data_IF_519287279785
#
_entry.id   IF_519287279785
#
_cell.length_a   1.000
_cell.length_b   1.000
_cell.length_c   1.000
_cell.angle_alpha   90.00
_cell.angle_beta   90.00
_cell.angle_gamma   90.00
#
_symmetry.space_group_name_H-M   'P 1'
#
loop_
_entity.id
_entity.type
_entity.pdbx_description
1 polymer ?
#
# COMPACT_ATOMS: atom_id res chain seq x y z
N UNK A 1 -18.21 6.13 8.15
CA UNK A 1 -17.40 5.93 9.04
C UNK A 1 -17.26 7.28 9.70
N UNK A 2 -17.88 7.08 11.49
CA UNK A 2 -18.32 8.34 11.76
C UNK A 2 -17.58 8.09 13.03
N UNK A 3 -16.92 9.03 14.20
CA UNK A 3 -16.57 9.00 15.32
C UNK A 3 -14.68 9.37 14.75
N UNK A 4 -13.86 9.07 15.75
CA UNK A 4 -12.58 9.09 15.80
C UNK A 4 -11.98 10.56 15.91
N UNK A 5 -10.94 10.95 16.72
CA UNK A 5 -9.87 11.75 16.99
C UNK A 5 -9.57 12.57 16.35
N UNK A 6 -10.21 14.04 16.67
CA UNK A 6 -9.65 14.95 15.31
C UNK A 6 -8.38 16.22 16.26
N UNK A 7 -7.49 16.33 15.69
CA UNK A 7 -6.46 17.18 16.04
C UNK A 7 -5.72 18.22 14.91
N UNK A 8 -6.45 19.32 15.09
CA UNK A 8 -6.10 20.45 13.89
C UNK A 8 -6.53 19.87 12.53
N UNK A 9 -6.02 19.52 11.31
CA UNK A 9 -6.77 19.33 10.32
C UNK A 9 -6.86 17.90 10.28
N UNK A 10 -6.45 17.03 11.10
CA UNK A 10 -5.85 15.35 10.94
C UNK A 10 -7.31 14.76 11.80
N UNK A 11 -7.49 13.71 11.06
CA UNK A 11 -8.73 12.55 11.62
C UNK A 11 -8.13 11.19 12.07
N UNK A 12 -8.17 11.30 13.16
CA UNK A 12 -7.37 9.50 13.52
C UNK A 12 -8.58 8.21 14.33
N UNK A 13 -8.57 7.33 12.85
CA UNK A 13 -9.06 6.40 13.18
C UNK A 13 -8.10 5.46 14.04
N UNK A 14 -8.89 4.28 14.75
CA UNK A 14 -8.31 3.22 15.40
C UNK A 14 -9.15 1.69 15.06
N UNK A 15 -8.82 0.98 14.47
CA UNK A 15 -9.61 -0.43 14.37
C UNK A 15 -9.36 -1.48 14.91
N UNK A 16 -9.92 -2.84 15.60
CA UNK A 16 -9.18 -3.99 15.89
C UNK A 16 -9.36 -4.72 14.06
N UNK A 17 -9.88 -4.52 13.65
CA UNK A 17 -10.66 -5.22 12.08
C UNK A 17 -10.82 -3.77 11.19
N UNK A 18 -10.09 -4.05 9.84
CA UNK A 18 -10.35 -3.12 8.86
C UNK A 18 -11.07 -4.09 7.55
N UNK A 19 -12.10 -4.46 7.40
CA UNK A 19 -12.39 -5.32 5.76
C UNK A 19 -13.67 -4.56 5.45
N UNK A 20 -14.11 -4.62 4.22
CA UNK A 20 -14.90 -4.13 3.10
C UNK A 20 -15.07 -5.65 2.39
N UNK A 21 -16.40 -5.77 2.34
CA UNK A 21 -17.55 -7.13 2.28
C UNK A 21 -17.57 -6.61 0.23
N UNK A 22 -17.33 -7.38 -0.59
CA UNK A 22 -18.38 -7.48 -2.07
C UNK A 22 -18.99 -6.62 -2.15
N UNK A 23 -19.58 -5.79 -2.90
CA UNK A 23 -20.59 -5.02 -3.40
C UNK A 23 -20.96 -4.10 -2.29
N UNK A 24 -20.13 -3.72 -1.21
CA UNK A 24 -20.04 -2.56 0.21
C UNK A 24 -19.30 -1.92 0.18
N UNK A 25 -19.33 -0.81 0.74
CA UNK A 25 -18.74 0.37 0.58
C UNK A 25 -18.15 0.83 2.16
N UNK A 26 -16.94 0.74 2.40
CA UNK A 26 -16.67 1.63 3.71
C UNK A 26 -16.07 3.50 3.51
N UNK A 27 -16.97 4.60 3.93
CA UNK A 27 -16.57 5.47 3.87
C UNK A 27 -15.99 6.51 5.20
N UNK A 28 -15.18 6.62 4.97
CA UNK A 28 -14.95 8.11 5.76
C UNK A 28 -15.21 9.21 5.85
N UNK A 29 -16.34 9.66 6.72
CA UNK A 29 -16.81 10.96 6.67
C UNK A 29 -15.66 12.00 7.28
N UNK A 30 -15.70 13.37 5.92
CA UNK A 30 -14.43 14.28 6.04
C UNK A 30 -15.46 15.62 6.90
N UNK A 31 -15.28 15.86 8.10
CA UNK A 31 -15.81 16.95 8.67
C UNK A 31 -14.90 18.17 8.10
N UNK A 32 -15.79 19.69 8.07
CA UNK A 32 -14.61 20.57 7.69
C UNK A 32 -13.73 20.97 8.28
N UNK A 33 -12.98 21.46 7.37
CA UNK A 33 -11.47 21.52 7.90
C UNK A 33 -10.49 20.33 7.99
N UNK A 34 -10.66 19.17 8.03
CA UNK A 34 -10.21 18.23 7.63
C UNK A 34 -8.97 17.89 6.58
N UNK A 35 -8.49 17.74 6.57
CA UNK A 35 -7.22 17.61 5.10
C UNK A 35 -6.66 16.25 4.78
N UNK A 36 -6.43 15.81 6.57
CA UNK A 36 -5.97 14.28 6.40
C UNK A 36 -6.88 13.32 7.32
N UNK A 37 -7.13 11.98 6.89
CA UNK A 37 -7.69 10.79 7.88
C UNK A 37 -6.88 10.04 7.92
N UNK A 38 -6.22 9.45 8.95
CA UNK A 38 -5.39 8.15 9.09
C UNK A 38 -6.07 7.34 9.90
N UNK A 39 -5.99 6.15 9.30
CA UNK A 39 -6.84 5.12 9.89
C UNK A 39 -5.48 3.87 10.15
N UNK A 40 -5.71 3.17 11.16
CA UNK A 40 -4.79 1.78 11.74
C UNK A 40 -5.61 0.75 12.16
N UNK A 41 -5.22 -0.39 11.79
CA UNK A 41 -5.38 -1.45 12.35
C UNK A 41 -4.60 -2.22 13.10
N UNK A 42 -4.82 -2.61 14.39
CA UNK A 42 -4.22 -2.74 15.68
C UNK A 42 -4.46 -4.01 16.26
N UNK A 43 -5.25 -4.85 15.39
CA UNK A 43 -5.84 -6.39 15.45
C UNK A 43 -4.41 -7.37 14.86
N UNK A 44 -5.05 -8.19 14.70
CA UNK A 44 -3.66 -8.98 14.22
C UNK A 44 -3.62 -9.92 12.46
N UNK A 45 -5.06 -9.34 11.71
CA UNK A 45 -5.24 -9.92 10.73
C UNK A 45 -5.02 -8.94 9.85
N UNK A 46 -4.46 -9.34 8.42
CA UNK A 46 -4.75 -8.55 7.53
C UNK A 46 -6.35 -8.00 6.98
N UNK A 47 -6.09 -6.88 6.11
CA UNK A 47 -7.17 -6.59 5.85
C UNK A 47 -7.37 -6.88 4.59
N UNK A 48 -8.99 -7.14 4.38
CA UNK A 48 -9.65 -7.87 3.09
C UNK A 48 -10.48 -6.54 2.56
N UNK A 49 -10.17 -6.02 1.62
CA UNK A 49 -10.65 -5.19 0.97
C UNK A 49 -11.30 -5.63 -0.79
N UNK A 50 -13.04 -6.20 -0.44
CA UNK A 50 -13.19 -6.57 -1.78
C UNK A 50 -14.40 -5.71 -2.37
N UNK A 51 -14.71 -4.24 -1.54
CA UNK A 51 -15.77 -3.72 -1.98
C UNK A 51 -14.97 -2.24 -2.22
N UNK A 52 -15.83 -1.34 -2.05
CA UNK A 52 -15.55 -0.03 -1.94
C UNK A 52 -15.15 1.04 -0.72
N UNK A 53 -13.61 1.37 -1.03
CA UNK A 53 -13.11 2.30 0.03
C UNK A 53 -13.06 4.04 -0.06
N UNK A 54 -13.64 4.68 0.43
CA UNK A 54 -13.67 6.53 -0.02
C UNK A 54 -13.62 7.62 1.26
N UNK A 55 -14.00 8.20 0.85
CA UNK A 55 -13.95 9.61 1.49
C UNK A 55 -14.81 10.22 1.27
N UNK A 56 -16.10 10.76 1.98
CA UNK A 56 -16.66 12.01 1.82
C UNK A 56 -16.38 13.11 2.09
N UNK A 57 -15.75 13.09 1.00
CA UNK A 57 -15.11 14.68 0.78
C UNK A 57 -13.59 14.68 0.23
N UNK A 58 -12.66 15.55 0.39
CA UNK A 58 -11.50 16.18 -0.60
C UNK A 58 -9.98 15.89 0.38
N UNK A 59 -10.53 14.91 1.69
CA UNK A 59 -9.08 14.72 2.56
C UNK A 59 -8.39 13.68 2.01
N UNK A 60 -7.09 13.56 2.02
CA UNK A 60 -5.98 12.11 1.80
C UNK A 60 -6.53 11.15 3.11
N UNK A 61 -6.15 9.71 2.48
CA UNK A 61 -6.51 8.58 3.34
C UNK A 61 -5.40 8.07 3.23
N UNK A 62 -5.44 7.62 4.52
CA UNK A 62 -3.66 6.88 4.61
C UNK A 62 -4.28 5.90 5.41
N UNK A 63 -4.22 4.28 5.50
CA UNK A 63 -4.65 3.09 5.85
C UNK A 63 -3.27 2.34 6.29
N UNK A 64 -3.48 2.28 7.29
CA UNK A 64 -2.35 1.47 7.83
C UNK A 64 -2.20 -0.15 8.08
N UNK A 65 -1.84 -0.75 7.94
CA UNK A 65 -2.36 -2.25 8.46
C UNK A 65 -1.09 -3.32 8.59
N UNK A 66 0.16 -3.36 9.51
CA UNK A 66 1.22 -4.03 9.22
C UNK A 66 1.08 -5.73 9.10
N UNK A 67 -0.16 -6.18 8.85
CA UNK A 67 -0.18 -7.62 8.66
C UNK A 67 -0.88 -7.83 7.29
N UNK A 68 -0.79 -6.47 7.01
CA UNK A 68 -1.12 -6.95 4.96
C UNK A 68 -2.36 -6.01 4.90
N UNK A 69 -2.55 -5.79 3.48
CA UNK A 69 -3.78 -5.76 2.75
C UNK A 69 -4.17 -6.32 1.33
N UNK A 70 -5.16 -6.56 0.89
CA UNK A 70 -5.70 -7.81 0.26
C UNK A 70 -6.85 -6.39 -0.25
N UNK A 71 -6.61 -5.90 -1.55
CA UNK A 71 -7.40 -5.27 -2.28
C UNK A 71 -7.90 -6.40 -3.46
N UNK A 72 -8.92 -7.23 -3.19
CA UNK A 72 -9.87 -8.13 -4.11
C UNK A 72 -10.55 -7.62 -5.45
N UNK A 73 -10.62 -8.77 -6.35
CA UNK A 73 -10.82 -8.35 -7.47
C UNK A 73 -12.23 -7.05 -7.96
N UNK A 74 -12.77 -6.97 -6.99
CA UNK A 74 -13.51 -6.36 -6.87
C UNK A 74 -13.55 -4.81 -6.05
N UNK A 75 -12.43 -5.14 -5.73
CA UNK A 75 -12.14 -3.31 -4.77
C UNK A 75 -12.06 -2.36 -5.60
N UNK A 76 -12.44 -1.05 -5.02
CA UNK A 76 -12.26 0.04 -5.38
C UNK A 76 -11.96 1.35 -4.83
N UNK A 77 -11.66 2.88 -5.41
CA UNK A 77 -11.11 3.63 -4.20
C UNK A 77 -12.33 4.76 -4.97
N UNK A 78 -12.26 5.30 -3.77
CA UNK A 78 -13.24 6.86 -4.28
C UNK A 78 -12.58 7.57 -2.73
N UNK A 79 -11.69 8.50 -3.05
CA UNK A 79 -11.21 9.42 -2.74
C UNK A 79 -11.15 10.62 -3.38
N UNK A 80 -11.56 11.65 -3.91
CA UNK A 80 -11.06 13.25 -4.22
C UNK A 80 -10.09 13.31 -3.79
N UNK A 81 -9.22 13.07 -2.84
CA UNK A 81 -7.99 13.36 -2.37
C UNK A 81 -6.76 12.39 -3.31
N UNK A 82 -5.50 12.42 -2.19
CA UNK A 82 -4.51 11.26 -2.30
C UNK A 82 -4.57 9.74 -1.28
N UNK A 83 -4.47 8.55 -1.92
CA UNK A 83 -4.77 7.44 -0.95
C UNK A 83 -3.02 6.85 -1.06
N UNK A 84 -3.15 6.13 0.57
CA UNK A 84 -1.82 5.67 1.14
C UNK A 84 -1.94 4.54 1.44
N UNK A 85 -1.59 3.37 1.29
CA UNK A 85 -2.04 1.92 2.09
C UNK A 85 -0.93 1.64 2.16
N UNK A 86 -0.26 1.14 3.54
CA UNK A 86 1.00 0.77 4.04
C UNK A 86 1.02 -0.16 4.74
N UNK A 87 1.88 -0.72 5.41
CA UNK A 87 1.94 -2.46 6.22
C UNK A 87 3.09 -2.00 7.01
N UNK A 88 3.49 -0.62 6.62
CA UNK A 88 4.27 0.04 8.40
C UNK A 88 3.86 0.03 9.26
N UNK A 89 3.99 -0.18 10.54
CA UNK A 89 4.41 -0.14 11.77
C UNK A 89 3.74 1.12 12.55
N UNK A 90 3.96 2.42 12.13
CA UNK A 90 3.58 3.96 12.76
C UNK A 90 3.85 4.56 11.32
N UNK A 91 3.07 5.70 11.40
CA UNK A 91 3.23 7.17 10.31
C UNK A 91 3.95 8.26 11.81
N UNK A 92 4.98 8.67 11.38
CA UNK A 92 5.55 9.59 11.99
C UNK A 92 5.32 11.44 11.83
N UNK A 93 5.31 12.17 12.24
CA UNK A 93 5.02 13.34 12.65
C UNK A 93 5.99 14.51 12.91
N UNK A 94 5.69 15.61 12.26
CA UNK A 94 6.90 16.49 12.16
C UNK A 94 7.16 17.51 13.75
N UNK A 95 5.97 17.06 14.61
CA UNK A 95 6.46 17.18 16.59
C UNK A 95 6.89 16.14 16.97
N UNK A 96 7.18 15.05 16.43
CA UNK A 96 8.18 13.44 16.87
C UNK A 96 6.97 12.74 17.01
N UNK A 97 5.95 12.84 17.16
CA UNK A 97 4.63 11.68 17.52
C UNK A 97 4.75 10.71 16.40
N UNK A 98 4.12 10.10 16.79
CA UNK A 98 3.70 8.55 16.19
C UNK A 98 2.50 7.67 15.93
N UNK A 99 1.92 7.69 15.00
CA UNK A 99 0.66 6.80 15.26
C UNK A 99 1.14 5.48 14.56
N UNK A 100 1.63 4.78 15.67
CA UNK A 100 1.82 3.34 15.54
C UNK A 100 0.38 2.27 15.56
N UNK A 101 0.42 1.67 14.64
CA UNK A 101 -0.20 0.26 14.85
C UNK A 101 0.56 -1.21 15.65
N UNK A 102 1.22 -0.92 15.66
CA UNK A 102 2.04 -1.93 16.45
C UNK A 102 2.24 -2.14 18.01
N UNK A 103 2.14 -0.82 18.42
CA UNK A 103 2.05 -0.15 19.59
C UNK A 103 1.22 1.17 19.98
N UNK A 104 0.18 0.80 20.26
CA UNK A 104 -1.01 2.19 20.02
C UNK A 104 -1.02 2.45 21.76
N UNK A 105 -0.25 3.74 22.35
CA UNK A 105 -0.23 4.24 23.31
C UNK A 105 -1.77 4.36 23.56
N UNK A 106 -2.01 4.37 25.05
CA UNK A 106 -3.82 4.88 25.28
C UNK A 106 -2.96 5.74 26.96
N UNK A 107 -3.53 6.90 26.51
CA UNK A 107 -4.34 7.37 25.27
C UNK A 107 -3.12 7.95 24.07
N UNK A 108 -4.14 7.48 23.15
CA UNK A 108 -2.73 8.24 21.74
C UNK A 108 -2.58 9.06 22.00
N UNK A 109 -1.45 9.38 21.34
CA UNK A 109 -0.49 10.44 21.26
C UNK A 109 -0.92 11.05 19.84
N UNK A 110 -1.56 11.68 19.54
CA UNK A 110 -2.41 12.33 18.12
C UNK A 110 -1.41 13.77 18.20
N UNK A 111 -1.42 13.81 16.72
CA UNK A 111 -0.47 14.98 16.10
C UNK A 111 -1.42 16.39 15.38
N UNK A 112 -1.35 17.45 15.47
CA UNK A 112 -1.69 18.36 14.98
C UNK A 112 -0.55 18.59 13.69
N UNK A 113 0.38 18.27 13.68
CA UNK A 113 1.30 18.25 12.41
C UNK A 113 1.05 17.33 11.30
N UNK A 114 1.62 17.75 10.21
CA UNK A 114 1.72 16.75 8.77
C UNK A 114 2.41 15.83 9.16
N UNK A 115 2.07 14.53 8.05
CA UNK A 115 2.91 13.35 8.34
C UNK A 115 3.90 13.82 7.61
N UNK A 116 5.27 13.14 8.33
CA UNK A 116 6.64 13.47 7.52
C UNK A 116 7.23 12.01 7.17
N UNK A 117 6.52 10.67 7.49
CA UNK A 117 6.99 9.06 6.89
C UNK A 117 6.15 8.47 7.50
N UNK A 118 6.74 7.14 7.04
CA UNK A 118 6.08 5.72 7.44
C UNK A 118 7.52 5.25 8.25
N UNK A 119 7.17 4.58 8.74
CA UNK A 119 8.07 3.03 9.58
C UNK A 119 7.89 2.10 9.41
N UNK A 120 9.21 0.99 9.27
CA UNK A 120 8.90 -0.67 9.56
C UNK A 120 9.73 -0.45 10.30
N UNK A 121 9.40 -1.11 11.44
CA UNK A 121 10.01 -1.80 12.46
C UNK A 121 11.17 -3.49 12.20
N UNK A 122 11.72 -3.91 13.20
CA UNK A 122 11.87 -4.93 12.71
C UNK A 122 11.27 -5.91 12.53
N UNK A 123 11.38 -6.93 12.12
CA UNK A 123 10.67 -8.06 11.37
C UNK A 123 10.60 -8.03 9.85
N UNK A 124 9.80 -9.30 9.18
CA UNK A 124 10.22 -8.89 8.04
C UNK A 124 8.02 -8.18 7.54
N UNK A 125 8.54 -6.68 7.14
CA UNK A 125 7.08 -6.11 6.35
C UNK A 125 6.47 -7.14 5.49
N UNK A 126 4.48 -7.03 5.84
CA UNK A 126 3.83 -7.68 5.27
C UNK A 126 3.37 -7.30 3.83
N UNK A 127 2.92 -8.18 2.89
CA UNK A 127 2.18 -7.81 1.99
C UNK A 127 1.44 -7.36 1.61
N UNK A 128 1.38 -6.42 0.40
CA UNK A 128 0.10 -6.21 -0.27
C UNK A 128 -0.25 -6.36 -1.15
N UNK A 129 -1.41 -7.11 -1.81
CA UNK A 129 -2.06 -7.56 -3.28
C UNK A 129 -3.05 -6.74 -3.39
N UNK A 130 -3.00 -6.35 -4.91
CA UNK A 130 -3.99 -6.01 -5.78
C UNK A 130 -4.52 -6.74 -6.75
N UNK A 131 -6.13 -6.60 -7.02
CA UNK A 131 -6.79 -7.30 -7.65
C UNK A 131 -7.67 -6.79 -8.36
N UNK A 132 -8.14 -5.63 -7.55
CA UNK A 132 -9.23 -4.79 -8.31
C UNK A 132 -8.31 -3.30 -8.85
N UNK A 133 -9.78 -2.47 -9.08
CA UNK A 133 -9.39 -1.28 -9.75
C UNK A 133 -9.12 -0.12 -8.77
N UNK A 134 -7.76 0.29 -8.25
CA UNK A 134 -7.30 1.29 -7.29
C UNK A 134 -7.33 3.08 -8.07
N UNK A 135 -8.81 3.56 -8.69
CA UNK A 135 -8.51 4.79 -9.08
C UNK A 135 -8.28 6.03 -8.05
N UNK A 136 -7.61 6.90 -8.02
CA UNK A 136 -7.47 8.31 -7.17
C UNK A 136 -7.47 9.47 -8.40
N UNK A 137 -8.28 10.60 -8.09
CA UNK A 137 -7.85 12.09 -8.54
C UNK A 137 -6.02 12.61 -8.03
N UNK A 138 -6.05 12.08 -7.02
CA UNK A 138 -4.48 12.64 -6.75
C UNK A 138 -3.66 11.23 -6.56
N UNK A 139 -2.46 11.66 -5.64
CA UNK A 139 -1.92 10.12 -5.47
C UNK A 139 -2.28 9.25 -4.64
N UNK A 140 -1.57 7.85 -5.75
CA UNK A 140 -1.82 6.39 -5.07
C UNK A 140 -0.42 6.04 -4.45
N UNK A 141 -0.51 5.66 -3.47
CA UNK A 141 0.70 5.18 -2.93
C UNK A 141 0.71 3.28 -2.05
N UNK A 142 1.44 2.88 -2.41
CA UNK A 142 1.31 1.53 -2.08
C UNK A 142 2.99 0.84 -1.62
N UNK A 143 2.83 0.75 -0.02
CA UNK A 143 4.56 0.97 0.59
C UNK A 143 4.29 -0.85 1.69
N UNK A 144 4.90 -1.85 1.18
CA UNK A 144 4.88 -2.74 1.95
C UNK A 144 5.93 -4.00 1.64
N UNK A 145 6.32 -4.60 2.42
CA UNK A 145 7.17 -5.83 2.26
C UNK A 145 7.60 -6.63 0.88
N UNK A 146 6.57 -6.57 0.15
CA UNK A 146 6.27 -7.07 -1.10
C UNK A 146 5.10 -6.58 -1.88
N UNK A 147 4.69 -6.42 -2.80
CA UNK A 147 3.61 -5.68 -3.04
C UNK A 147 3.17 -6.22 -4.51
N UNK A 148 2.48 -6.79 -5.06
CA UNK A 148 2.11 -7.58 -5.89
C UNK A 148 0.61 -6.76 -6.85
N UNK A 149 0.44 -6.53 -7.63
CA UNK A 149 -0.12 -5.65 -8.01
C UNK A 149 -0.90 -6.09 -9.70
N UNK A 150 -1.99 -7.35 -9.57
CA UNK A 150 -2.47 -7.28 -11.24
C UNK A 150 -3.47 -7.11 -11.25
N UNK A 151 -4.10 -6.21 -10.49
CA UNK A 151 -5.10 -4.81 -11.22
C UNK A 151 -4.73 -3.75 -11.72
N UNK A 152 -5.64 -2.45 -11.59
CA UNK A 152 -5.21 -1.57 -12.26
C UNK A 152 -4.97 -0.41 -11.18
N UNK A 153 -3.77 0.49 -11.12
CA UNK A 153 -3.20 1.38 -10.73
C UNK A 153 -3.79 2.76 -11.31
N UNK A 154 -4.24 3.51 -10.81
CA UNK A 154 -4.28 5.00 -11.71
C UNK A 154 -4.73 5.88 -10.72
N UNK A 155 -3.86 6.78 -11.42
CA UNK A 155 -3.95 8.52 -10.71
C UNK A 155 -3.23 9.31 -11.75
N UNK A 156 -4.61 9.92 -12.96
CA UNK A 156 -4.24 10.66 -14.08
C UNK A 156 -3.59 11.63 -14.01
N UNK A 157 -3.66 12.58 -13.39
CA UNK A 157 -3.53 13.72 -12.94
C UNK A 157 -2.12 14.00 -11.44
N UNK A 158 -2.11 12.83 -11.03
CA UNK A 158 -1.30 12.74 -9.90
C UNK A 158 0.33 11.61 -9.89
N UNK A 159 0.34 11.28 -8.81
CA UNK A 159 1.69 10.61 -8.94
C UNK A 159 1.28 8.94 -8.28
N UNK A 160 1.93 7.99 -8.95
CA UNK A 160 1.40 6.93 -8.39
C UNK A 160 2.88 5.85 -8.22
N UNK A 161 3.46 5.48 -6.46
CA UNK A 161 4.39 5.40 -5.72
C UNK A 161 4.03 4.02 -5.88
N UNK A 162 4.92 2.70 -5.88
CA UNK A 162 4.80 1.58 -5.13
C UNK A 162 5.93 1.00 -4.48
N UNK A 163 6.17 0.78 -4.05
CA UNK A 163 7.54 0.45 -2.65
C UNK A 163 7.58 -0.88 -2.73
N UNK A 164 8.43 -1.61 -2.54
CA UNK A 164 8.44 -3.17 -1.73
C UNK A 164 9.79 -2.41 -0.66
N UNK A 165 9.52 -2.51 0.31
CA UNK A 165 10.40 -1.56 1.89
C UNK A 165 10.91 -2.89 2.15
N UNK A 166 12.01 -2.56 2.57
CA UNK A 166 12.68 -3.83 3.48
C UNK A 166 12.72 -3.17 5.28
N UNK A 167 12.95 -4.27 6.21
CA UNK A 167 12.70 -3.69 7.31
C UNK A 167 13.75 -2.92 7.72
N UNK A 168 13.23 -2.39 8.99
CA UNK A 168 13.79 -1.14 9.45
C UNK A 168 14.07 0.15 8.78
N UNK A 169 13.42 0.21 8.03
CA UNK A 169 13.29 1.36 7.14
C UNK A 169 12.42 2.42 7.20
N UNK A 170 12.59 3.73 7.32
CA UNK A 170 11.79 4.96 7.36
C UNK A 170 12.28 5.40 6.13
N UNK A 171 10.59 6.31 5.40
CA UNK A 171 10.65 6.27 3.86
C UNK A 171 9.73 7.93 4.21
N UNK A 172 10.29 9.09 3.90
CA UNK A 172 9.75 10.18 3.92
C UNK A 172 8.75 10.48 2.95
N UNK A 173 7.03 11.49 3.27
CA UNK A 173 6.25 11.69 2.62
C UNK A 173 6.74 13.17 2.45
N UNK A 174 5.61 13.42 1.23
CA UNK A 174 5.08 14.62 1.47
C UNK A 174 3.40 14.74 2.63
N UNK A 175 3.14 16.20 2.74
CA UNK A 175 1.77 15.99 3.46
C UNK A 175 0.60 14.98 2.81
N UNK A 176 0.77 14.86 1.48
CA UNK A 176 -0.17 14.50 0.90
C UNK A 176 0.04 12.66 0.77
N UNK A 177 0.56 12.19 1.32
CA UNK A 177 1.41 11.08 1.13
C UNK A 177 1.97 10.84 -0.04
N UNK A 178 2.41 11.97 -0.86
CA UNK A 178 3.46 11.15 -1.80
C UNK A 178 4.68 10.75 -1.42
N UNK A 179 5.53 10.30 -1.97
CA UNK A 179 6.70 9.42 -1.57
C UNK A 179 7.80 10.48 -1.94
N UNK A 180 8.76 11.04 -0.90
CA UNK A 180 9.81 11.92 -1.22
C UNK A 180 10.86 11.63 -1.96
N UNK A 181 11.59 10.59 -1.11
CA UNK A 181 12.68 10.06 -1.34
C UNK A 181 12.64 8.41 -1.19
N UNK A 182 12.92 7.31 -2.12
CA UNK A 182 13.20 6.42 -2.38
C UNK A 182 14.95 5.75 -2.36
N UNK A 183 15.41 5.61 -1.07
CA UNK A 183 17.11 5.34 -1.27
C UNK A 183 16.87 4.34 -2.35
N UNK A 184 17.89 4.01 -3.12
CA UNK A 184 18.43 3.21 -4.22
C UNK A 184 18.49 2.07 -3.44
N UNK A 185 17.48 0.80 -4.20
CA UNK A 185 18.06 -0.62 -2.90
C UNK A 185 18.95 -1.45 -3.25
N UNK A 186 19.56 -1.58 -2.06
CA UNK A 186 20.68 -2.14 -2.10
C UNK A 186 20.62 -3.53 -2.36
N UNK A 187 21.41 -3.95 -2.98
CA UNK A 187 21.66 -5.36 -3.48
C UNK A 187 22.21 -6.35 -2.46
N UNK A 188 20.91 -7.06 -1.78
CA UNK A 188 21.35 -7.63 -0.52
C UNK A 188 20.15 -8.93 -0.21
N UNK A 189 20.23 -9.75 -0.42
CA UNK A 189 19.29 -10.48 -1.13
C UNK A 189 19.01 -11.20 0.94
N UNK A 190 17.57 -11.57 0.65
CA UNK A 190 17.07 -12.88 1.30
C UNK A 190 16.27 -13.62 0.37
N UNK A 191 16.58 -14.25 0.26
CA UNK A 191 15.55 -15.38 -0.71
C UNK A 191 14.87 -15.92 -0.56
N UNK A 192 13.83 -15.15 0.69
CA UNK A 192 13.18 -16.23 0.81
C UNK A 192 12.12 -15.59 0.10
N UNK A 193 11.44 -16.74 -0.09
CA UNK A 193 9.98 -17.12 -0.36
C UNK A 193 8.66 -15.76 0.27
N UNK A 194 7.48 -14.95 -0.15
CA UNK A 194 6.86 -14.04 0.14
C UNK A 194 6.07 -14.68 1.05
N UNK A 195 6.09 -15.07 2.18
CA UNK A 195 5.14 -16.18 3.04
C UNK A 195 3.68 -15.19 3.45
N UNK A 196 3.58 -13.78 3.39
CA UNK A 196 2.78 -12.76 3.84
C UNK A 196 2.06 -12.50 3.00
N UNK A 197 2.67 -12.91 1.46
CA UNK A 197 1.72 -12.60 0.04
C UNK A 197 1.35 -13.94 -0.28
N UNK A 198 1.66 -14.72 0.20
CA UNK A 198 0.97 -16.59 -0.03
C UNK A 198 -0.12 -16.41 0.83
N UNK A 199 0.17 -16.23 2.13
CA UNK A 199 -0.96 -16.26 3.21
C UNK A 199 -2.07 -15.04 2.77
N UNK A 200 -1.67 -14.15 2.32
CA UNK A 200 -2.80 -12.85 1.90
C UNK A 200 -3.86 -13.49 0.76
N UNK A 201 -3.25 -14.95 -0.41
CA UNK A 201 -3.64 -14.65 -1.44
C UNK A 201 -4.46 -16.56 -1.27
N UNK A 202 -3.89 -16.90 -0.52
CA UNK A 202 -4.03 -18.76 -0.01
C UNK A 202 -5.25 -18.97 -0.70
N UNK A 203 -6.50 -18.01 -0.34
CA UNK A 203 -7.90 -18.83 -0.71
C UNK A 203 -8.67 -18.25 -1.53
N UNK A 204 -7.81 -17.39 -2.66
CA UNK A 204 -8.28 -16.92 -3.57
C UNK A 204 -8.24 -16.70 -5.08
N UNK A 205 -8.83 -16.73 -5.68
CA UNK A 205 -9.17 -17.60 -7.28
C UNK A 205 -8.70 -16.01 -7.71
N UNK A 206 -7.31 -16.12 -7.91
CA UNK A 206 -6.42 -14.46 -8.21
C UNK A 206 -5.78 -14.60 -9.50
N UNK A 207 -6.66 -13.70 -10.55
CA UNK A 207 -5.73 -13.45 -12.10
C UNK A 207 -4.04 -13.68 -12.32
N UNK A 208 -3.50 -13.73 -12.38
CA UNK A 208 -1.58 -14.18 -12.81
C UNK A 208 -1.24 -14.51 -12.31
N UNK A 209 -1.92 -14.83 -10.67
CA UNK A 209 -1.07 -15.50 -9.44
C UNK A 209 -1.23 -16.88 -8.79
N UNK A 210 -0.57 -17.72 -8.80
CA UNK A 210 -0.76 -19.04 -8.03
C UNK A 210 -0.27 -19.18 -6.51
N UNK A 211 -0.82 -20.29 -5.69
CA UNK A 211 -0.02 -20.50 -4.69
C UNK A 211 -0.03 -22.06 -4.92
N UNK A 212 1.70 -22.24 -5.19
CA UNK A 212 1.76 -23.67 -5.41
C UNK A 212 1.88 -24.72 -4.22
N UNK A 213 1.55 -25.62 -4.48
CA UNK A 213 2.02 -27.31 -3.62
C UNK A 213 2.51 -26.65 -2.24
N UNK A 214 3.66 -25.86 -2.59
CA UNK A 214 5.01 -25.23 -1.50
C UNK A 214 5.13 -24.13 -0.72
N UNK A 215 3.62 -23.10 -1.05
CA UNK A 215 3.30 -22.24 -0.49
C UNK A 215 4.27 -20.74 -0.42
N UNK A 216 4.54 -21.68 -1.99
CA UNK A 216 4.95 -20.06 -2.90
C UNK A 216 4.08 -19.61 -3.99
N UNK A 217 4.07 -18.23 -3.95
CA UNK A 217 3.62 -17.58 -5.14
C UNK A 217 4.19 -17.59 -6.03
N UNK A 218 3.15 -17.63 -7.09
CA UNK A 218 4.27 -17.67 -8.97
C UNK A 218 3.02 -17.07 -10.05
N UNK A 219 4.11 -16.81 -10.63
CA UNK A 219 2.89 -16.01 -11.87
C UNK A 219 2.40 -17.74 -12.47
N UNK A 220 1.59 -17.53 -13.18
CA UNK A 220 1.21 -18.34 -13.88
C UNK A 220 1.61 -18.78 -15.24
N UNK A 221 1.85 -20.02 -14.95
CA UNK A 221 2.55 -20.55 -16.74
C UNK A 221 4.03 -20.55 -16.83
N UNK A 222 4.67 -19.13 -15.90
CA UNK A 222 6.04 -19.08 -16.00
C UNK A 222 7.05 -20.05 -15.34
N UNK A 223 6.54 -20.21 -14.08
CA UNK A 223 7.40 -21.00 -13.36
C UNK A 223 8.64 -19.83 -12.59
N UNK A 224 8.10 -18.74 -12.44
CA UNK A 224 8.60 -17.60 -12.10
C UNK A 224 8.07 -17.82 -10.25
N UNK A 225 9.05 -17.49 -9.14
CA UNK A 225 8.13 -17.24 -7.74
C UNK A 225 8.43 -15.80 -7.56
N UNK A 226 7.57 -15.32 -6.59
CA UNK A 226 7.60 -13.67 -6.13
C UNK A 226 8.40 -14.40 -5.02
N UNK A 227 9.04 -13.44 -4.49
CA UNK A 227 10.06 -13.33 -3.27
C UNK A 227 9.80 -12.36 -2.81
N UNK A 228 9.88 -12.09 -1.10
CA UNK A 228 10.57 -10.71 -0.47
C UNK A 228 11.01 -9.75 -0.74
N UNK A 229 10.08 -8.93 -0.58
CA UNK A 229 11.25 -7.40 -1.52
C UNK A 229 10.58 -7.03 -2.92
N UNK A 230 9.90 -8.07 -3.95
CA UNK A 230 9.75 -8.26 -4.71
C UNK A 230 8.33 -6.73 -5.05
N UNK A 231 8.23 -6.83 -6.44
CA UNK A 231 7.25 -5.30 -6.83
C UNK A 231 6.54 -6.01 -8.34
N UNK A 232 5.24 -6.25 -8.00
CA UNK A 232 4.74 -6.87 -9.46
C UNK A 232 3.47 -5.87 -9.76
N UNK A 233 3.65 -5.28 -10.94
CA UNK A 233 2.87 -4.56 -11.83
C UNK A 233 2.21 -5.05 -13.17
N UNK A 234 1.19 -4.58 -13.69
CA UNK A 234 0.24 -5.15 -14.79
C UNK A 234 -0.12 -3.53 -15.14
N UNK A 235 -1.27 -2.85 -14.74
CA UNK A 235 -1.39 -2.12 -15.46
C UNK A 235 -1.41 -0.32 -14.68
N UNK A 236 -0.73 0.54 -15.08
CA UNK A 236 -0.60 1.70 -13.78
C UNK A 236 -0.66 2.77 -15.35
N UNK A 237 -1.60 3.74 -15.06
CA UNK A 237 -1.87 4.88 -15.51
C UNK A 237 -1.89 6.15 -14.59
N UNK A 238 -1.07 6.97 -14.85
CA UNK A 238 -0.98 8.43 -14.01
C UNK A 238 -0.19 9.39 -14.81
N UNK A 239 -0.11 10.51 -14.21
CA UNK A 239 1.03 11.85 -14.36
C UNK A 239 2.18 11.01 -14.69
N UNK A 240 3.18 11.06 -13.49
CA UNK A 240 3.99 9.96 -13.00
C UNK A 240 3.90 9.07 -12.11
N UNK A 241 4.89 8.12 -12.60
CA UNK A 241 5.03 6.63 -11.57
C UNK A 241 6.31 6.24 -11.42
N UNK A 242 6.50 6.02 -10.12
CA UNK A 242 7.42 5.27 -9.84
C UNK A 242 7.53 4.05 -9.09
N UNK A 243 8.17 3.03 -9.62
CA UNK A 243 7.80 1.48 -8.91
C UNK A 243 9.49 0.97 -8.42
N UNK A 244 9.31 0.78 -7.25
CA UNK A 244 10.32 0.54 -6.80
C UNK A 244 10.57 -0.97 -6.12
N UNK A 245 11.01 -1.83 -6.37
CA UNK A 245 11.48 -2.98 -5.85
C UNK A 245 12.85 -3.06 -4.96
N UNK A 246 12.95 -3.94 -3.39
CA UNK A 246 14.21 -4.08 -2.84
C UNK A 246 14.35 -5.05 -3.82
N UNK A 247 13.93 -6.28 -4.24
CA UNK A 247 14.69 -7.10 -4.73
C UNK A 247 14.24 -6.63 -6.76
N UNK A 248 13.09 -7.94 -6.84
CA UNK A 248 12.90 -7.82 -8.28
C UNK A 248 11.55 -6.72 -8.83
N UNK A 249 11.69 -6.30 -9.90
CA UNK A 249 10.32 -5.50 -10.06
C UNK A 249 10.35 -6.20 -11.64
N UNK A 250 8.82 -7.22 -11.31
CA UNK A 250 8.17 -7.35 -12.75
C UNK A 250 7.11 -6.77 -13.25
N UNK A 251 6.99 -6.71 -14.46
CA UNK A 251 6.42 -6.24 -15.77
C UNK A 251 5.44 -7.20 -15.97
N UNK A 252 4.26 -7.51 -15.49
CA UNK A 252 3.35 -8.67 -16.52
C UNK A 252 2.10 -8.35 -17.07
N UNK A 253 2.28 -8.72 -18.11
CA UNK A 253 1.37 -8.50 -19.67
C UNK A 253 0.94 -6.56 -19.51
N UNK A 254 1.90 -6.01 -19.20
CA UNK A 254 1.60 -4.30 -18.72
C UNK A 254 1.18 -3.55 -19.72
N UNK A 255 0.58 -2.63 -19.07
CA UNK A 255 0.01 -1.29 -19.87
C UNK A 255 0.42 -0.22 -18.49
N UNK A 256 1.30 0.29 -18.63
CA UNK A 256 2.35 1.34 -17.94
C UNK A 256 2.02 2.71 -19.08
N UNK A 257 1.11 3.52 -18.82
CA UNK A 257 0.88 4.97 -19.60
C UNK A 257 1.15 6.04 -18.41
N UNK A 258 2.08 7.00 -18.87
CA UNK A 258 2.35 8.07 -17.65
C UNK A 258 2.68 9.51 -18.93
N UNK A 259 2.28 10.75 -18.24
CA UNK A 259 2.59 11.70 -19.42
C UNK A 259 3.35 12.48 -18.83
N UNK A 260 4.20 11.99 -18.08
CA UNK A 260 5.70 12.42 -17.52
C UNK A 260 6.40 11.38 -16.97
N UNK A 261 7.38 11.71 -15.95
CA UNK A 261 8.45 10.47 -15.46
C UNK A 261 7.61 9.07 -15.38
N UNK A 262 8.79 8.29 -15.70
CA UNK A 262 8.21 6.66 -15.20
C UNK A 262 9.61 6.75 -14.88
N UNK A 263 9.71 5.93 -13.43
CA UNK A 263 10.91 5.00 -12.68
C UNK A 263 10.80 4.14 -12.28
N UNK A 264 11.67 2.94 -12.95
CA UNK A 264 11.39 1.77 -12.61
C UNK A 264 13.13 1.51 -11.94
N UNK A 265 12.97 1.22 -10.74
CA UNK A 265 13.65 0.52 -9.98
C UNK A 265 14.07 -0.26 -9.09
N UNK A 266 15.12 -1.52 -9.38
CA UNK A 266 15.05 -2.81 -8.68
C UNK A 266 16.32 -2.95 -8.18
N UNK A 267 16.64 -3.63 -6.71
CA UNK A 267 17.86 -3.92 -5.97
C UNK A 267 18.65 -5.03 -7.10
N UNK A 268 17.88 -5.84 -8.02
CA UNK A 268 18.20 -7.25 -8.39
C UNK A 268 17.97 -7.08 -9.87
N UNK A 269 16.97 -7.38 -10.65
CA UNK A 269 16.36 -7.28 -11.61
C UNK A 269 15.11 -6.70 -11.83
N UNK A 270 15.09 -5.70 -13.01
CA UNK A 270 13.92 -5.40 -14.26
C UNK A 270 12.98 -6.46 -15.07
N UNK A 271 11.94 -7.02 -14.70
CA UNK A 271 11.51 -8.28 -16.04
C UNK A 271 10.15 -7.55 -16.44
N UNK A 272 10.23 -7.65 -17.71
CA UNK A 272 9.08 -8.01 -18.12
C UNK A 272 8.88 -9.34 -18.77
N UNK A 273 7.28 -9.74 -18.37
CA UNK A 273 6.58 -10.97 -18.72
C UNK A 273 5.55 -10.22 -19.54
N UNK A 274 5.62 -11.27 -21.00
CA UNK A 274 4.28 -11.21 -21.87
C UNK A 274 4.10 -12.20 -22.26
N UNK A 275 2.82 -12.70 -22.03
CA UNK A 275 2.53 -13.98 -22.35
C UNK A 275 2.00 -13.91 -24.31
#
# INVERSE_FOLDING_TARGET
MEGGAIRGANLFHSFQEFNVRDGRGAYFNNPAGIESIFSRVTGNNASNINGKLGVLGNANLFLLNPNGILFGPNASLDPNGSFLGSTANALKFGDGKEFSATNPTTPPLLSVSVPLGVQFNQGQPSAIANFGNLSTRQNLTLLGGTVASTGQLSAPEGQIAVAAVPNGSVLNLSSTGQLLNIAAPSSGVPENLSSSLAELIQNSNLPGLTVNSNEQVEFVGSGLSVVDGDVVAKNVIAKTATLTAHHNLTLVESQIGTTGDLNLLAGDTVRVLGY
#
